data_IF_631157927105
#
_entry.id   IF_631157927105
#
_cell.length_a   1.000
_cell.length_b   1.000
_cell.length_c   1.000
_cell.angle_alpha   90.00
_cell.angle_beta   90.00
_cell.angle_gamma   90.00
#
_symmetry.space_group_name_H-M   'P 1'
#
loop_
_entity.id
_entity.type
_entity.pdbx_description
1 polymer ?
#
# COMPACT_ATOMS: atom_id res chain seq x y z
N UNK A 1 -3.80 1.51 6.73
CA UNK A 1 -2.89 0.29 6.00
C UNK A 1 -2.68 -1.12 6.92
N UNK A 2 -3.69 -0.51 7.80
CA UNK A 2 -3.75 -2.16 9.09
C UNK A 2 -4.09 -3.52 8.56
N UNK A 3 -4.46 -3.85 7.43
CA UNK A 3 -5.19 -5.26 6.76
C UNK A 3 -3.80 -5.51 6.48
N UNK A 4 -2.84 -5.07 6.32
CA UNK A 4 -1.40 -5.89 6.09
C UNK A 4 -0.90 -7.25 6.90
N UNK A 5 -0.54 -7.99 6.55
CA UNK A 5 -0.49 -9.76 6.77
C UNK A 5 1.03 -9.34 7.51
N UNK A 6 1.03 -9.20 8.70
CA UNK A 6 2.32 -9.18 10.07
C UNK A 6 2.80 -10.04 10.19
N UNK A 7 2.59 -11.86 9.86
CA UNK A 7 3.01 -13.16 10.56
C UNK A 7 3.01 -14.02 9.33
N UNK A 8 4.18 -15.07 9.54
CA UNK A 8 4.03 -16.22 9.09
C UNK A 8 4.65 -15.77 7.29
N UNK A 9 4.56 -16.66 6.39
CA UNK A 9 5.26 -16.71 5.42
C UNK A 9 4.66 -15.47 3.59
N UNK A 10 3.54 -15.25 4.33
CA UNK A 10 2.82 -14.33 3.79
C UNK A 10 2.89 -12.30 4.27
N UNK A 11 3.79 -12.14 5.33
CA UNK A 11 4.14 -11.44 5.83
C UNK A 11 4.67 -10.06 5.22
N UNK A 12 4.02 -9.17 5.20
CA UNK A 12 4.36 -7.98 4.32
C UNK A 12 3.32 -7.89 2.79
N UNK A 13 2.07 -8.71 2.82
CA UNK A 13 1.42 -8.76 1.94
C UNK A 13 0.14 -8.21 2.10
N UNK A 14 -0.86 -8.11 0.94
CA UNK A 14 -2.34 -7.69 1.80
C UNK A 14 -3.05 -9.13 0.96
N UNK A 15 -4.22 -9.51 1.50
CA UNK A 15 -5.58 -10.15 0.96
C UNK A 15 -6.83 -8.94 -0.36
N UNK A 16 -6.42 -9.63 -1.16
CA UNK A 16 -7.88 -9.31 -1.99
C UNK A 16 -8.84 -9.09 -1.43
N UNK A 17 -9.42 -7.68 -0.90
CA UNK A 17 -10.64 -7.25 0.01
C UNK A 17 -11.94 -6.87 -1.43
N UNK A 18 -11.50 -6.09 -2.89
CA UNK A 18 -12.33 -5.33 -3.15
C UNK A 18 -12.56 -6.23 -4.72
N UNK A 19 -13.18 -5.92 -5.25
CA UNK A 19 -13.80 -6.44 -6.80
C UNK A 19 -12.85 -6.73 -7.73
N UNK A 20 -12.53 -5.70 -7.61
CA UNK A 20 -10.67 -5.01 -8.71
C UNK A 20 -9.32 -6.05 -8.11
N UNK A 21 -9.46 -6.07 -6.48
CA UNK A 21 -8.39 -7.37 -6.20
C UNK A 21 -8.90 -8.74 -6.50
N UNK A 22 -9.96 -9.48 -6.46
CA UNK A 22 -10.57 -10.21 -6.93
C UNK A 22 -10.38 -11.09 -8.08
N UNK A 23 -9.86 -10.05 -9.06
CA UNK A 23 -9.60 -10.67 -10.44
C UNK A 23 -8.15 -10.43 -10.20
N UNK A 24 -7.45 -9.68 -9.91
CA UNK A 24 -6.33 -9.17 -10.06
C UNK A 24 -5.18 -10.13 -9.11
N UNK A 25 -6.42 -10.54 -8.32
CA UNK A 25 -5.10 -11.79 -6.84
C UNK A 25 -4.61 -10.76 -6.08
N UNK A 26 -3.70 -11.81 -5.37
CA UNK A 26 -3.09 -11.11 -4.35
C UNK A 26 -1.38 -10.03 -4.50
N UNK A 27 -1.42 -10.45 -6.11
CA UNK A 27 -0.24 -9.85 -6.19
C UNK A 27 -0.15 -8.67 -6.93
N UNK A 28 -1.79 -8.52 -7.51
CA UNK A 28 -1.87 -6.68 -7.61
C UNK A 28 -2.61 -5.96 -6.42
N UNK A 29 -2.98 -6.84 -5.71
CA UNK A 29 -3.82 -6.19 -4.22
C UNK A 29 -2.65 -5.67 -3.36
N UNK A 30 -1.34 -6.19 -4.05
CA UNK A 30 -0.04 -5.97 -3.17
C UNK A 30 0.81 -4.65 -3.79
N UNK A 31 0.77 -4.61 -4.83
CA UNK A 31 1.38 -3.97 -5.70
C UNK A 31 0.64 -2.14 -5.83
N UNK A 32 -0.94 -2.24 -5.79
CA UNK A 32 -1.23 -1.30 -5.57
C UNK A 32 -0.84 -0.48 -4.16
N UNK A 33 -1.31 -1.01 -3.20
CA UNK A 33 -1.01 -0.73 -1.75
C UNK A 33 0.48 -0.48 -1.32
N UNK A 34 1.52 -1.28 -2.02
CA UNK A 34 2.82 -0.86 -2.44
C UNK A 34 3.36 0.92 -2.95
N UNK A 35 2.44 0.94 -3.97
CA UNK A 35 2.37 2.21 -4.81
C UNK A 35 1.59 3.45 -3.74
N UNK A 36 0.93 2.99 -2.76
CA UNK A 36 0.15 3.93 -2.11
C UNK A 36 1.20 4.03 -0.98
N UNK A 37 1.82 3.34 -0.45
CA UNK A 37 2.70 3.42 0.65
C UNK A 37 4.08 4.28 0.15
N UNK A 38 4.50 4.14 -1.08
CA UNK A 38 5.53 4.64 -1.77
C UNK A 38 5.27 6.25 -1.68
N UNK A 39 4.52 6.73 -2.20
CA UNK A 39 3.78 8.09 -2.15
C UNK A 39 3.27 8.48 -0.61
N UNK A 40 2.50 7.79 -0.31
CA UNK A 40 2.73 8.16 1.39
C UNK A 40 4.08 8.39 2.41
N UNK A 41 4.89 7.24 2.23
CA UNK A 41 6.33 7.74 2.66
C UNK A 41 7.25 8.49 2.22
N UNK A 42 7.58 8.29 0.64
CA UNK A 42 8.31 9.14 -0.16
C UNK A 42 8.04 10.60 -0.51
N UNK A 43 6.72 10.79 -1.20
CA UNK A 43 6.67 12.08 -1.74
C UNK A 43 5.71 12.98 -0.67
N UNK A 44 4.92 12.41 0.57
CA UNK A 44 4.66 13.26 1.36
C UNK A 44 5.36 14.15 2.40
N UNK A 45 6.31 13.87 2.11
CA UNK A 45 7.89 14.80 2.78
C UNK A 45 7.60 16.00 1.81
N UNK A 46 7.53 15.88 0.79
CA UNK A 46 7.58 16.84 -0.02
C UNK A 46 6.06 17.68 -0.26
N UNK A 47 5.21 17.48 0.41
CA UNK A 47 4.21 18.38 0.92
C UNK A 47 4.10 19.38 1.74
N UNK A 48 4.59 18.50 2.69
CA UNK A 48 5.05 19.19 4.31
C UNK A 48 6.29 20.22 3.86
N UNK A 49 7.19 19.89 3.27
CA UNK A 49 8.08 21.44 2.62
C UNK A 49 7.39 22.38 1.85
N UNK A 50 6.27 21.84 1.61
CA UNK A 50 5.86 22.88 0.50
C UNK A 50 4.96 24.58 1.34
N UNK A 51 4.32 23.58 2.45
CA UNK A 51 2.86 24.13 3.17
C UNK A 51 4.11 25.14 4.31
N UNK A 52 5.17 25.00 4.57
CA UNK A 52 6.31 25.65 5.23
C UNK A 52 6.81 27.14 4.99
N UNK A 53 6.37 27.64 3.42
CA UNK A 53 6.59 28.81 2.93
C UNK A 53 5.17 29.85 3.30
#
# INVERSE_FOLDING_TARGET
MSTQVNSGQMAGTWNPADNWERSGGRIYATAIKLLVLEVYYRHLPLYDQLDDE
#
